data_IF_425387414608
#
_entry.id   IF_425387414608
#
_cell.length_a   1.000
_cell.length_b   1.000
_cell.length_c   1.000
_cell.angle_alpha   90.00
_cell.angle_beta   90.00
_cell.angle_gamma   90.00
#
_symmetry.space_group_name_H-M   'P 1'
#
loop_
_entity.id
_entity.type
_entity.pdbx_description
1 polymer ?
#
# COMPACT_ATOMS: atom_id res chain seq x y z
N UNK A 1 0.87 -7.26 -5.64
CA UNK A 1 0.08 -6.98 -4.86
C UNK A 1 -1.02 -8.13 -4.90
N UNK A 2 -0.65 -8.79 -4.84
CA UNK A 2 -1.73 -10.63 -4.66
C UNK A 2 -0.77 -10.84 -3.12
N UNK A 3 -1.55 -10.82 -1.73
CA UNK A 3 -1.36 -11.62 -0.78
C UNK A 3 -2.54 -12.48 -0.52
N UNK A 4 -2.57 -13.13 0.37
CA UNK A 4 -3.54 -13.71 0.86
C UNK A 4 -4.20 -12.78 1.79
N UNK A 5 -5.57 -13.04 2.29
CA UNK A 5 -6.56 -12.39 3.20
C UNK A 5 -5.97 -12.43 4.45
N UNK A 6 -5.78 -11.89 5.38
CA UNK A 6 -5.77 -12.48 6.98
C UNK A 6 -6.66 -11.81 7.14
N UNK A 7 -7.37 -12.08 7.90
CA UNK A 7 -8.94 -11.98 8.58
C UNK A 7 -8.87 -11.44 9.86
N UNK A 8 -7.34 -12.06 10.55
CA UNK A 8 -7.09 -11.97 12.33
C UNK A 8 -5.90 -10.49 12.09
N UNK A 9 -6.21 -10.01 13.14
CA UNK A 9 -5.03 -9.23 13.02
C UNK A 9 -3.96 -9.99 13.57
N UNK A 10 -2.56 -9.43 13.21
CA UNK A 10 -1.53 -10.27 13.95
C UNK A 10 -0.47 -8.81 13.75
N UNK A 11 0.89 -9.55 14.01
CA UNK A 11 2.04 -8.75 14.34
C UNK A 11 3.04 -9.46 13.78
N UNK A 12 3.41 -9.35 12.97
CA UNK A 12 4.63 -10.06 11.55
C UNK A 12 6.02 -9.33 12.37
N UNK A 13 6.97 -10.60 12.90
CA UNK A 13 8.39 -10.54 13.37
C UNK A 13 8.47 -9.11 14.17
N UNK A 14 7.55 -9.41 15.39
CA UNK A 14 7.64 -8.45 16.12
C UNK A 14 9.07 -7.95 17.06
N UNK A 15 9.87 -9.50 17.17
CA UNK A 15 11.29 -9.19 18.04
C UNK A 15 12.10 -8.62 17.27
N UNK A 16 11.82 -8.45 15.90
CA UNK A 16 13.27 -7.82 14.67
C UNK A 16 13.10 -6.90 13.66
N UNK A 17 12.10 -6.25 13.85
CA UNK A 17 11.52 -5.34 13.43
C UNK A 17 10.30 -4.61 13.88
N UNK A 18 10.20 -3.40 13.69
CA UNK A 18 8.78 -2.29 13.99
C UNK A 18 7.20 -2.57 13.38
N UNK A 19 7.55 -3.94 13.06
CA UNK A 19 6.15 -4.26 12.72
C UNK A 19 4.88 -3.67 13.41
N UNK A 20 3.61 -3.06 13.67
CA UNK A 20 2.58 -3.25 13.57
C UNK A 20 1.64 -4.27 13.63
N UNK A 21 0.39 -3.42 13.99
CA UNK A 21 -0.71 -4.51 13.82
C UNK A 21 -1.12 -4.99 12.83
N UNK A 22 -0.69 -5.97 11.95
CA UNK A 22 -0.82 -6.17 10.36
C UNK A 22 -2.52 -6.48 10.00
N UNK A 23 -3.25 -6.66 9.37
CA UNK A 23 -4.56 -6.91 8.67
C UNK A 23 -4.78 -6.82 7.36
N UNK A 24 -5.40 -8.02 6.73
CA UNK A 24 -6.20 -7.77 5.19
C UNK A 24 -4.47 -8.58 4.56
N UNK A 25 -4.24 -8.00 3.20
CA UNK A 25 -3.26 -8.16 2.57
C UNK A 25 -1.74 -8.42 3.05
N UNK A 26 -1.51 -7.21 4.30
CA UNK A 26 -0.38 -6.45 5.13
C UNK A 26 -0.40 -5.10 5.26
N UNK A 27 -1.78 -4.26 5.52
CA UNK A 27 -2.18 -3.52 5.96
C UNK A 27 -1.74 -3.62 7.50
N UNK A 28 -0.07 -2.64 7.63
CA UNK A 28 0.17 -2.28 9.08
C UNK A 28 -0.49 -1.18 9.41
N UNK A 29 -1.15 -1.22 10.34
CA UNK A 29 -2.17 0.01 11.73
C UNK A 29 -0.97 0.45 11.99
N UNK A 30 0.16 -0.32 12.53
CA UNK A 30 1.37 0.73 13.82
C UNK A 30 1.42 1.68 12.40
N UNK A 31 1.90 1.84 11.63
CA UNK A 31 2.46 2.67 11.10
C UNK A 31 1.50 3.95 10.70
N UNK A 32 0.29 3.96 10.92
CA UNK A 32 -0.79 4.95 10.39
C UNK A 32 -1.58 5.86 11.21
N UNK A 33 -1.93 6.70 11.44
CA UNK A 33 -2.73 7.31 12.28
C UNK A 33 -4.78 7.32 11.25
N UNK A 34 -5.22 8.40 12.13
CA UNK A 34 -6.45 8.35 11.80
C UNK A 34 -6.76 8.88 10.70
N UNK A 35 -5.80 9.80 10.45
CA UNK A 35 -5.76 10.54 9.05
C UNK A 35 -5.36 9.93 7.90
N UNK A 36 -4.42 9.12 8.00
CA UNK A 36 -4.06 8.30 7.06
C UNK A 36 -5.32 7.26 6.42
N UNK A 37 -6.17 6.98 7.76
CA UNK A 37 -7.01 5.93 6.93
C UNK A 37 -8.55 6.76 6.67
N UNK A 38 -8.44 7.84 7.23
CA UNK A 38 -9.84 8.42 6.55
C UNK A 38 -9.29 8.80 5.32
N UNK A 39 -8.09 8.88 4.63
CA UNK A 39 -7.32 9.52 3.03
C UNK A 39 -7.84 8.18 2.33
N UNK A 40 -7.56 6.78 3.06
CA UNK A 40 -7.67 5.83 2.42
C UNK A 40 -9.19 5.50 1.69
N UNK A 41 -10.16 6.22 2.26
CA UNK A 41 -11.72 6.07 2.76
C UNK A 41 -12.38 5.03 3.51
N UNK A 42 -11.34 4.33 4.63
CA UNK A 42 -11.42 3.73 5.60
C UNK A 42 -12.30 4.64 6.52
N UNK A 43 -13.71 4.18 6.94
CA UNK A 43 -14.33 5.21 7.90
C UNK A 43 -15.91 4.73 8.43
N UNK A 44 -16.23 4.92 9.59
CA UNK A 44 -17.36 4.26 9.98
C UNK A 44 -17.17 3.28 11.28
N UNK A 45 -17.40 1.93 11.26
CA UNK A 45 -17.51 0.83 12.17
C UNK A 45 -16.33 0.21 12.10
N UNK A 46 -15.81 -0.05 10.62
CA UNK A 46 -14.22 -0.50 10.37
C UNK A 46 -12.91 0.51 11.21
N UNK A 47 -13.09 1.79 10.81
CA UNK A 47 -11.89 2.61 11.23
C UNK A 47 -12.29 2.98 12.80
N UNK A 48 -13.40 2.99 13.32
CA UNK A 48 -13.90 2.75 15.01
C UNK A 48 -13.23 1.38 15.59
N UNK A 49 -13.08 -0.08 15.21
CA UNK A 49 -12.59 -1.05 14.95
C UNK A 49 -10.91 -1.42 15.48
N UNK A 50 -10.18 -0.37 13.85
CA UNK A 50 -8.92 -0.04 14.14
C UNK A 50 -8.00 0.77 14.66
N UNK A 51 -8.83 1.57 15.23
CA UNK A 51 -8.23 3.09 15.49
C UNK A 51 -7.61 2.69 16.92
N UNK A 52 -7.77 1.45 18.03
CA UNK A 52 -7.23 1.26 18.96
C UNK A 52 -5.38 0.51 18.78
N UNK A 53 -5.69 0.13 17.42
CA UNK A 53 -4.10 -0.62 16.94
C UNK A 53 -3.21 0.37 16.57
N UNK A 54 -3.68 1.69 15.82
CA UNK A 54 -2.75 3.03 14.81
C UNK A 54 -1.60 2.79 16.32
N UNK A 55 -0.97 2.88 15.62
CA UNK A 55 0.52 3.48 16.16
C UNK A 55 1.55 2.61 17.08
N UNK A 56 0.80 1.45 17.18
CA UNK A 56 1.52 0.25 18.01
C UNK A 56 2.78 -0.63 17.41
N UNK A 57 3.45 -0.77 17.66
CA UNK A 57 4.95 -1.19 17.09
C UNK A 57 5.44 -2.29 17.90
N UNK A 58 6.30 -3.10 17.59
CA UNK A 58 6.78 -4.25 18.44
C UNK A 58 5.97 -5.37 19.39
N UNK A 59 6.75 -5.73 20.34
CA UNK A 59 6.91 -6.15 21.46
C UNK A 59 5.23 -5.67 21.72
N UNK A 60 5.12 -4.06 21.77
CA UNK A 60 3.75 -3.42 22.18
C UNK A 60 2.63 -4.01 21.50
N UNK A 61 3.02 -4.16 20.19
CA UNK A 61 1.37 -4.12 19.32
C UNK A 61 1.46 -5.16 20.02
N UNK A 62 2.12 -6.43 19.90
CA UNK A 62 2.04 -8.19 20.25
C UNK A 62 1.33 -8.22 21.24
N UNK A 63 1.96 -7.46 22.65
CA UNK A 63 1.21 -8.04 23.70
C UNK A 63 -0.06 -7.63 23.34
N UNK A 64 -0.64 -6.18 22.72
CA UNK A 64 -1.47 -5.36 22.78
C UNK A 64 -2.82 -6.35 21.68
N UNK A 65 -2.14 -7.17 20.95
CA UNK A 65 -3.34 -7.70 19.84
C UNK A 65 -3.31 -9.12 20.67
N UNK A 66 -2.87 -9.66 21.58
CA UNK A 66 -2.81 -10.67 22.18
C UNK A 66 -3.86 -10.65 23.34
N UNK A 67 -4.28 -9.22 23.87
CA UNK A 67 -5.17 -8.59 24.85
C UNK A 67 -6.51 -8.68 23.90
N UNK A 68 -6.36 -8.14 22.82
CA UNK A 68 -7.17 -7.71 22.32
C UNK A 68 -7.66 -8.41 20.92
N UNK A 69 -7.60 -9.26 20.42
CA UNK A 69 -7.80 -9.60 19.20
C UNK A 69 -9.28 -8.90 18.86
N UNK A 70 -8.61 -9.13 16.92
CA UNK A 70 -9.74 -8.43 16.12
C UNK A 70 -10.01 -9.43 15.08
N UNK A 71 -10.87 -9.67 14.36
CA UNK A 71 -11.41 -10.37 13.27
C UNK A 71 -11.97 -9.02 12.35
N UNK A 72 -12.08 -9.48 11.12
CA UNK A 72 -12.47 -8.55 10.23
C UNK A 72 -13.22 -10.02 8.81
N UNK A 73 -14.36 -9.57 8.43
CA UNK A 73 -15.02 -10.54 7.41
C UNK A 73 -14.31 -10.31 5.95
N UNK A 74 -14.40 -11.23 5.44
CA UNK A 74 -13.78 -11.62 3.63
C UNK A 74 -14.02 -10.39 3.48
N UNK A 75 -15.41 -9.45 3.55
CA UNK A 75 -15.64 -8.45 2.31
C UNK A 75 -15.03 -7.33 3.18
N UNK A 76 -14.91 -7.06 4.32
CA UNK A 76 -13.60 -5.97 5.04
C UNK A 76 -12.41 -6.17 4.48
N UNK A 77 -12.17 -7.26 4.43
CA UNK A 77 -10.21 -7.78 3.56
C UNK A 77 -10.17 -6.61 2.54
N UNK A 78 -11.44 -7.36 1.65
CA UNK A 78 -11.43 -6.81 0.24
C UNK A 78 -11.54 -5.73 -0.05
N UNK A 79 -12.11 -4.40 0.81
CA UNK A 79 -12.56 -3.38 0.89
C UNK A 79 -11.14 -2.82 1.38
N UNK A 80 -10.44 -2.81 2.42
CA UNK A 80 -9.63 -2.46 2.45
C UNK A 80 -8.54 -2.57 1.62
N UNK A 81 -7.93 -4.05 0.30
CA UNK A 81 -7.15 -4.24 -0.04
C UNK A 81 -7.42 -2.72 -1.50
N UNK A 82 -8.57 -2.95 -1.94
CA UNK A 82 -9.07 -2.27 -2.70
C UNK A 82 -8.73 -0.59 -2.89
N UNK A 83 -8.77 -0.03 -0.98
CA UNK A 83 -8.78 0.92 -0.78
C UNK A 83 -6.90 1.37 -1.20
N UNK A 84 -6.08 0.29 -0.85
CA UNK A 84 -5.17 0.34 -0.18
C UNK A 84 -4.44 0.60 -2.20
N UNK A 85 -4.68 -0.56 -3.04
CA UNK A 85 -4.60 -0.40 -4.24
C UNK A 85 -4.99 1.11 -5.05
N UNK A 86 -6.22 1.44 -5.03
CA UNK A 86 -6.41 2.81 -5.13
C UNK A 86 -5.35 3.84 -4.94
N UNK A 87 -5.43 3.78 -3.57
CA UNK A 87 -4.25 4.94 -3.19
C UNK A 87 -3.18 4.72 -3.67
N UNK A 88 -2.56 3.72 -3.64
CA UNK A 88 -1.26 2.90 -4.60
C UNK A 88 -0.82 3.75 -5.90
N UNK A 89 -2.50 3.34 -6.76
CA UNK A 89 -2.27 3.47 -8.39
C UNK A 89 -2.32 4.95 -8.27
N UNK A 90 -2.64 5.81 -7.44
CA UNK A 90 -3.52 7.45 -7.45
C UNK A 90 -1.61 7.71 -7.33
N UNK A 91 -0.91 7.31 -6.27
CA UNK A 91 0.62 7.62 -6.13
C UNK A 91 1.51 7.32 -7.11
N UNK A 92 1.26 6.11 -7.88
CA UNK A 92 2.16 6.14 -8.93
C UNK A 92 1.96 7.00 -9.99
N UNK A 93 0.84 7.15 -10.68
CA UNK A 93 0.26 7.97 -11.78
C UNK A 93 0.81 9.47 -11.39
N UNK A 94 0.31 9.99 -10.22
CA UNK A 94 1.26 11.06 -10.36
C UNK A 94 2.32 11.20 -10.05
N UNK A 95 3.04 9.86 -9.48
CA UNK A 95 4.53 10.34 -9.70
C UNK A 95 5.19 10.22 -10.84
N UNK A 96 4.53 9.60 -12.00
CA UNK A 96 5.40 9.63 -13.33
C UNK A 96 4.54 10.74 -14.21
N UNK A 97 3.59 11.54 -13.52
CA UNK A 97 2.82 12.41 -14.30
C UNK A 97 3.85 13.41 -14.08
N UNK A 98 4.26 14.05 -12.96
CA UNK A 98 5.32 14.87 -12.38
C UNK A 98 6.54 14.68 -13.08
N UNK A 99 7.14 13.47 -13.41
CA UNK A 99 8.39 13.47 -14.11
C UNK A 99 8.16 13.12 -15.53
N UNK A 100 7.30 13.27 -16.30
CA UNK A 100 7.24 13.23 -17.89
C UNK A 100 7.38 14.48 -18.10
N UNK A 101 8.51 14.30 -19.75
CA UNK A 101 8.39 15.88 -19.99
C UNK A 101 7.42 16.20 -20.78
N UNK A 102 7.32 17.44 -21.42
CA UNK A 102 6.19 18.24 -22.01
C UNK A 102 5.68 17.36 -22.56
N UNK A 103 4.81 17.08 -23.56
CA UNK A 103 4.27 16.90 -24.45
C UNK A 103 4.36 15.27 -24.25
N UNK A 104 4.92 14.26 -23.31
CA UNK A 104 4.79 13.05 -23.21
C UNK A 104 3.23 12.69 -22.54
N UNK A 105 2.80 11.72 -23.28
CA UNK A 105 1.29 10.81 -22.65
C UNK A 105 1.44 10.38 -20.97
N UNK A 106 0.56 10.83 -20.47
CA UNK A 106 0.14 10.99 -19.16
C UNK A 106 0.15 9.27 -18.74
N UNK A 107 0.30 8.81 -17.78
CA UNK A 107 0.13 7.76 -17.26
C UNK A 107 -1.25 6.99 -17.89
N UNK A 108 -2.29 7.66 -17.22
CA UNK A 108 -3.61 6.99 -17.84
C UNK A 108 -3.73 6.57 -18.74
N UNK A 109 -2.67 7.28 -19.91
CA UNK A 109 -3.26 6.69 -21.59
C UNK A 109 -2.40 5.75 -21.88
N UNK A 110 -1.31 5.39 -20.72
CA UNK A 110 -0.12 4.35 -21.35
C UNK A 110 -0.84 3.19 -21.69
N UNK A 111 -0.35 2.48 -22.96
CA UNK A 111 -0.64 1.04 -22.77
C UNK A 111 -0.90 0.28 -22.13
N UNK A 112 -1.42 -0.48 -21.37
CA UNK A 112 -1.84 -1.54 -20.47
C UNK A 112 -0.91 -1.95 -19.64
N UNK A 113 -0.15 -3.10 -20.75
CA UNK A 113 0.90 -3.58 -20.36
C UNK A 113 2.18 -2.93 -19.92
N UNK A 114 2.19 -1.22 -20.07
CA UNK A 114 3.09 -0.26 -19.75
C UNK A 114 2.76 0.34 -18.30
N UNK A 115 1.37 0.51 -18.31
CA UNK A 115 0.89 0.55 -16.64
C UNK A 115 1.15 -0.67 -15.77
N UNK A 116 1.00 -1.50 -16.29
CA UNK A 116 1.53 -2.73 -15.39
C UNK A 116 2.79 -2.83 -14.87
N UNK A 117 3.46 -3.09 -15.74
CA UNK A 117 5.10 -2.74 -15.12
C UNK A 117 5.54 -2.25 -14.64
N UNK A 118 4.87 -0.41 -14.43
CA UNK A 118 5.18 0.60 -13.84
C UNK A 118 4.61 0.09 -12.22
N UNK A 119 3.05 -0.50 -12.81
CA UNK A 119 3.16 -0.67 -11.28
C UNK A 119 3.73 -1.84 -10.68
N UNK A 120 3.93 -2.74 -11.10
CA UNK A 120 4.65 -4.09 -10.66
C UNK A 120 5.96 -3.47 -9.61
N UNK A 121 6.56 -2.50 -10.86
CA UNK A 121 8.30 -2.43 -10.05
C UNK A 121 7.83 -1.67 -8.93
N UNK A 122 7.01 -0.41 -9.09
CA UNK A 122 6.74 0.58 -8.09
C UNK A 122 6.63 -0.18 -6.33
N UNK A 123 5.18 -0.85 -6.91
CA UNK A 123 5.06 -2.02 -5.52
C UNK A 123 6.51 -2.94 -4.96
N UNK A 124 7.11 -3.99 -6.22
CA UNK A 124 7.91 -4.70 -5.41
C UNK A 124 9.25 -4.10 -4.64
N UNK A 125 9.81 -2.92 -5.84
CA UNK A 125 10.99 -1.91 -5.21
C UNK A 125 10.92 -0.69 -4.45
N UNK A 126 9.64 -0.48 -4.30
CA UNK A 126 9.48 1.02 -4.14
C UNK A 126 9.23 2.05 -4.78
N UNK A 127 10.38 3.56 -4.77
CA UNK A 127 9.64 4.71 -5.31
C UNK A 127 10.93 4.21 -6.62
N UNK A 128 10.51 3.86 -7.56
CA UNK A 128 11.47 3.60 -8.98
C UNK A 128 12.64 4.71 -8.97
N UNK A 129 12.12 5.75 -9.00
CA UNK A 129 12.97 7.04 -8.98
C UNK A 129 14.24 7.01 -8.09
N UNK A 130 14.29 5.53 -7.17
CA UNK A 130 15.40 5.67 -6.33
C UNK A 130 15.80 4.25 -6.27
N UNK A 131 15.23 3.35 -6.63
CA UNK A 131 15.34 1.92 -6.31
C UNK A 131 15.81 1.29 -8.22
N UNK A 132 15.36 2.08 -9.09
CA UNK A 132 15.18 1.35 -10.24
C UNK A 132 15.49 2.78 -11.23
N UNK A 133 16.57 3.60 -11.17
CA UNK A 133 17.03 4.63 -11.76
C UNK A 133 16.65 4.08 -13.46
N UNK A 134 17.39 3.49 -13.58
CA UNK A 134 17.55 3.16 -14.98
C UNK A 134 16.39 2.98 -16.25
N UNK A 135 15.14 2.04 -15.19
CA UNK A 135 13.88 1.74 -15.57
C UNK A 135 13.09 2.99 -16.02
N UNK A 136 13.30 3.82 -14.76
CA UNK A 136 12.73 4.74 -14.53
C UNK A 136 12.62 5.72 -15.46
N UNK A 137 14.25 5.78 -15.78
CA UNK A 137 14.19 6.88 -17.46
C UNK A 137 13.70 5.85 -18.66
N UNK A 138 13.97 4.74 -18.36
CA UNK A 138 13.78 4.22 -19.85
C UNK A 138 12.03 4.43 -20.28
N UNK A 139 11.27 4.19 -18.92
CA UNK A 139 9.76 4.36 -19.14
C UNK A 139 9.35 5.70 -19.11
N UNK A 140 10.31 6.59 -18.64
CA UNK A 140 9.67 8.29 -18.96
C UNK A 140 9.99 8.23 -20.18
N UNK A 141 10.86 7.36 -21.20
CA UNK A 141 10.68 7.88 -22.47
C UNK A 141 10.17 7.85 -23.23
N UNK A 142 8.92 6.79 -22.96
CA UNK A 142 7.82 6.23 -23.68
C UNK A 142 8.29 5.42 -25.14
N UNK A 143 9.56 4.38 -25.13
CA UNK A 143 10.02 4.03 -26.07
C UNK A 143 9.62 2.55 -25.76
N UNK A 144 8.68 1.96 -26.15
CA UNK A 144 8.04 0.72 -25.80
C UNK A 144 8.37 0.03 -26.82
N UNK A 145 9.07 0.13 -27.64
CA UNK A 145 9.08 -1.00 -28.93
C UNK A 145 11.27 -1.46 -28.55
N UNK A 146 11.82 -1.03 -27.69
CA UNK A 146 12.96 -1.61 -27.21
C UNK A 146 13.32 -2.30 -26.22
#
# INVERSE_FOLDING_TARGET
MEGECKLNVYVPDPERSNSGPTISTGFDLGARNEYDLQKLGIQGELLRRFKPYLGLQGMDALAFVKKNPMKISLKECHQVDAALKAHFASQVTLRYNSSIATGKTKFEDLPSQAQTVIMSVSYQYGDPRIKTPIFWSAVLEQDWGK
#
